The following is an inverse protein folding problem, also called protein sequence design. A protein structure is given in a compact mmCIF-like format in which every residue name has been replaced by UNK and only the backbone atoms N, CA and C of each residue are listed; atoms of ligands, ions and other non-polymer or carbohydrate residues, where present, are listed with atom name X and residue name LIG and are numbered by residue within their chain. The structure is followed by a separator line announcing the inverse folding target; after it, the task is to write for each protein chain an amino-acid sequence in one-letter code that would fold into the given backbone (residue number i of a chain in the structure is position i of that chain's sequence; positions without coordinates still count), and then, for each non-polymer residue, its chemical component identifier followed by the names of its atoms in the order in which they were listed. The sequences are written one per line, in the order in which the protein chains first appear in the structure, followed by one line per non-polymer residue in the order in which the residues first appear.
data_IF_507631168502
#
_entry.id   IF_507631168502
#
_cell.length_a   1.000
_cell.length_b   1.000
_cell.length_c   1.000
_cell.angle_alpha   90.00
_cell.angle_beta   90.00
_cell.angle_gamma   90.00
#
_symmetry.space_group_name_H-M   'P 1'
#
loop_
_entity.id
_entity.type
_entity.pdbx_description
1 polymer ?
#
# COMPACT_ATOMS: atom_id res chain seq x y z
N UNK A 1 44.87 2.45 -26.39
CA UNK A 1 45.03 1.26 -25.50
C UNK A 1 45.43 2.06 -24.07
N UNK A 2 44.22 2.46 -23.51
CA UNK A 2 42.89 3.12 -23.43
C UNK A 2 42.32 2.68 -21.69
N UNK A 3 41.75 4.37 -21.45
CA UNK A 3 40.83 5.15 -20.74
C UNK A 3 40.00 4.55 -19.75
N UNK A 4 40.07 2.87 -20.17
CA UNK A 4 38.42 2.24 -20.21
C UNK A 4 38.59 1.40 -18.81
N UNK A 5 38.57 1.29 -17.92
CA UNK A 5 38.77 0.54 -16.71
C UNK A 5 37.97 1.49 -15.60
N UNK A 6 37.07 2.24 -16.01
CA UNK A 6 36.43 2.83 -14.44
C UNK A 6 35.24 1.63 -14.04
N UNK A 7 35.88 0.97 -13.02
CA UNK A 7 35.13 -0.39 -12.43
C UNK A 7 34.00 0.72 -11.24
N UNK A 8 33.47 0.57 -11.99
CA UNK A 8 32.04 1.21 -10.91
C UNK A 8 31.17 0.69 -10.12
N UNK A 9 31.73 0.18 -9.25
CA UNK A 9 31.44 -0.47 -7.84
C UNK A 9 31.58 0.61 -6.49
N UNK A 10 30.43 0.82 -6.17
CA UNK A 10 30.45 1.71 -4.64
C UNK A 10 30.41 2.97 -5.16
N UNK A 11 28.96 3.65 -5.50
CA UNK A 11 28.51 5.03 -5.29
C UNK A 11 27.98 4.94 -3.50
N UNK A 12 28.70 5.32 -2.29
CA UNK A 12 28.71 5.23 -1.54
C UNK A 12 27.84 6.37 -1.42
N UNK A 13 26.28 6.09 -0.79
CA UNK A 13 25.49 7.88 -0.66
C UNK A 13 25.77 8.68 0.20
N UNK A 14 25.54 9.85 -0.36
CA UNK A 14 26.15 10.62 0.51
C UNK A 14 25.87 10.90 1.63
N UNK A 15 26.26 11.88 2.42
CA UNK A 15 25.38 12.23 3.50
C UNK A 15 23.97 12.84 3.24
N UNK A 16 23.77 13.86 2.27
CA UNK A 16 22.06 14.24 2.08
C UNK A 16 21.25 12.48 1.68
N UNK A 17 21.83 11.77 0.70
CA UNK A 17 21.45 10.81 0.00
C UNK A 17 20.64 9.98 1.31
N UNK A 18 21.76 9.53 2.87
CA UNK A 18 21.33 8.75 3.58
C UNK A 18 20.15 9.81 4.39
N UNK A 19 20.17 10.98 4.85
CA UNK A 19 19.22 11.78 5.42
C UNK A 19 17.73 11.49 4.80
N UNK A 20 18.13 11.96 3.36
CA UNK A 20 17.03 11.55 2.17
C UNK A 20 16.56 10.60 2.42
N UNK A 21 16.95 9.00 2.62
CA UNK A 21 16.50 7.92 3.14
C UNK A 21 15.94 7.29 4.47
N UNK A 22 16.45 8.13 5.10
CA UNK A 22 15.91 8.10 6.58
C UNK A 22 14.69 9.03 7.01
N UNK A 23 14.26 9.84 6.07
CA UNK A 23 13.38 10.59 5.86
C UNK A 23 12.53 10.31 5.18
N UNK A 24 12.52 9.46 4.25
CA UNK A 24 11.47 8.95 3.40
C UNK A 24 11.02 6.90 3.96
N UNK A 25 12.22 6.52 5.04
CA UNK A 25 11.55 5.45 6.05
C UNK A 25 10.77 6.16 6.71
N UNK A 26 10.91 7.05 7.92
CA UNK A 26 9.94 7.83 8.63
C UNK A 26 8.99 7.93 7.98
N UNK A 27 8.94 8.53 6.93
CA UNK A 27 7.54 8.73 6.42
C UNK A 27 6.63 7.52 5.84
N UNK A 28 7.28 6.51 5.38
CA UNK A 28 6.23 5.33 5.22
C UNK A 28 6.46 4.34 6.47
N UNK A 29 6.80 4.59 7.41
CA UNK A 29 6.36 4.08 8.88
C UNK A 29 5.30 5.18 9.26
N UNK A 30 4.76 5.90 9.22
CA UNK A 30 4.04 7.38 9.53
C UNK A 30 2.37 6.22 8.60
N UNK A 31 2.86 6.48 7.74
CA UNK A 31 1.78 5.57 6.83
C UNK A 31 1.40 4.12 7.22
N UNK A 32 2.36 3.56 7.67
CA UNK A 32 1.82 2.21 8.29
C UNK A 32 0.88 2.27 9.32
N UNK A 33 1.45 3.33 10.38
CA UNK A 33 1.18 3.63 11.89
C UNK A 33 -0.50 3.72 11.67
N UNK A 34 -0.86 4.91 10.49
CA UNK A 34 -2.22 4.91 10.17
C UNK A 34 -2.72 3.91 9.89
N UNK A 35 -2.51 3.29 8.87
CA UNK A 35 -2.87 2.26 8.04
C UNK A 35 -2.86 0.65 9.24
N UNK A 36 -2.08 0.89 10.20
CA UNK A 36 -2.72 -0.56 11.33
C UNK A 36 -3.51 -0.29 12.35
N UNK A 37 -3.26 1.01 12.66
CA UNK A 37 -3.97 1.61 13.88
C UNK A 37 -5.92 2.26 13.37
N UNK A 38 -5.48 2.23 12.06
CA UNK A 38 -7.26 2.26 11.49
C UNK A 38 -7.57 0.92 11.03
N UNK A 39 -6.80 -0.18 10.87
CA UNK A 39 -7.20 -1.30 10.45
C UNK A 39 -7.68 -1.91 11.36
N UNK A 40 -7.00 -1.74 12.61
CA UNK A 40 -7.68 -2.70 14.23
C UNK A 40 -8.32 -2.56 14.63
N UNK A 41 -8.71 -0.85 14.43
CA UNK A 41 -10.29 -0.74 14.36
C UNK A 41 -11.71 -1.06 14.10
N UNK A 42 -11.20 -1.98 12.48
CA UNK A 42 -12.15 -2.71 11.82
C UNK A 42 -11.85 -4.18 12.39
N UNK A 43 -10.59 -4.80 12.33
CA UNK A 43 -10.44 -6.11 12.61
C UNK A 43 -9.63 -6.58 13.72
N UNK A 44 -10.37 -6.37 14.64
CA UNK A 44 -10.50 -6.93 16.06
C UNK A 44 -9.89 -7.82 16.73
N UNK A 45 -8.61 -8.07 17.26
CA UNK A 45 -8.14 -9.71 17.75
C UNK A 45 -7.30 -10.01 17.25
N UNK A 46 -6.79 -9.68 15.67
CA UNK A 46 -6.02 -10.15 14.31
C UNK A 46 -4.54 -10.02 14.90
N UNK A 47 -4.06 -10.98 14.66
CA UNK A 47 -2.39 -10.73 14.15
C UNK A 47 -1.99 -11.24 12.59
N UNK A 48 -1.78 -9.63 12.11
CA UNK A 48 -0.98 -10.09 10.65
C UNK A 48 0.32 -10.48 10.39
N UNK A 49 0.79 -11.26 9.64
CA UNK A 49 1.91 -11.66 9.50
C UNK A 49 2.84 -10.27 8.81
N UNK A 50 3.59 -9.95 9.62
CA UNK A 50 4.75 -8.43 9.09
C UNK A 50 5.15 -9.38 7.81
N UNK A 51 5.42 -10.07 7.36
CA UNK A 51 6.50 -10.27 6.66
C UNK A 51 5.59 -9.81 5.10
N UNK A 52 4.25 -9.81 4.81
CA UNK A 52 3.71 -9.32 3.88
C UNK A 52 3.53 -7.82 3.72
N UNK A 53 3.88 -7.73 4.82
CA UNK A 53 3.40 -5.69 4.92
C UNK A 53 4.93 -4.97 4.37
N UNK A 54 5.91 -5.63 5.60
CA UNK A 54 7.39 -5.51 4.80
C UNK A 54 7.56 -5.09 3.15
N UNK A 55 7.36 -6.30 2.43
CA UNK A 55 7.30 -6.84 1.24
C UNK A 55 6.70 -5.13 0.31
N UNK A 56 5.48 -5.32 0.40
CA UNK A 56 4.60 -4.45 -0.22
C UNK A 56 4.69 -3.15 0.18
N UNK A 57 5.20 -2.59 1.19
CA UNK A 57 4.77 -1.19 1.59
C UNK A 57 5.98 -0.24 1.05
N UNK A 58 7.49 -0.56 0.50
CA UNK A 58 8.43 -0.34 -0.27
C UNK A 58 7.82 -0.01 -1.69
N UNK A 59 6.80 -1.20 -2.14
CA UNK A 59 6.36 -0.92 -3.29
C UNK A 59 5.42 0.39 -3.42
N UNK A 60 4.42 0.23 -2.66
CA UNK A 60 3.44 1.12 -2.21
C UNK A 60 3.86 2.80 -1.92
N UNK A 61 4.73 2.47 -1.10
CA UNK A 61 5.22 4.04 -1.30
C UNK A 61 6.12 4.47 -2.35
N UNK A 62 6.92 3.76 -2.91
CA UNK A 62 7.20 4.15 -4.47
C UNK A 62 5.99 4.53 -5.39
N UNK A 63 4.86 4.34 -5.88
CA UNK A 63 4.05 4.79 -6.82
C UNK A 63 3.06 5.75 -5.64
N UNK A 64 3.54 6.30 -4.66
CA UNK A 64 2.89 7.61 -4.56
C UNK A 64 3.78 8.40 -5.19
N UNK A 65 3.10 9.82 -5.68
CA UNK A 65 3.94 10.63 -6.22
C UNK A 65 4.43 11.51 -5.19
N UNK A 66 5.93 12.43 -5.19
CA UNK A 66 6.91 12.57 -4.01
C UNK A 66 6.20 13.79 -3.69
N UNK A 67 6.02 14.43 -4.18
CA UNK A 67 5.24 16.11 -3.74
C UNK A 67 3.56 15.56 -3.03
N UNK A 68 3.11 14.08 -3.03
CA UNK A 68 1.96 14.01 -2.43
C UNK A 68 2.54 13.23 -0.98
N UNK A 69 3.40 12.70 -0.77
CA UNK A 69 4.34 11.87 0.11
C UNK A 69 4.22 12.16 1.29
N UNK A 70 4.63 13.51 1.68
CA UNK A 70 4.36 14.32 2.97
C UNK A 70 3.16 14.38 3.53
N UNK A 71 2.34 14.37 2.97
CA UNK A 71 0.44 14.83 3.10
C UNK A 71 0.04 13.38 2.97
N UNK A 72 0.70 11.90 2.67
CA UNK A 72 -0.08 11.27 2.56
C UNK A 72 -0.34 10.46 3.87
N UNK A 73 0.18 10.14 5.11
CA UNK A 73 -0.61 10.33 6.34
C UNK A 73 -1.68 10.81 7.04
N UNK A 74 -2.22 12.27 6.71
CA UNK A 74 -3.19 12.71 6.42
C UNK A 74 -4.21 12.78 6.24
N UNK A 75 -3.98 12.06 4.26
CA UNK A 75 -5.05 11.88 3.63
C UNK A 75 -5.46 10.52 3.73
N UNK A 76 -4.83 9.68 4.21
CA UNK A 76 -4.79 8.06 4.52
C UNK A 76 -5.98 8.44 5.54
N UNK A 77 -5.84 8.75 7.21
CA UNK A 77 -6.44 9.71 7.74
C UNK A 77 -8.09 10.14 7.52
N UNK A 78 -8.19 10.93 6.47
CA UNK A 78 -8.90 11.38 6.32
C UNK A 78 -10.02 10.13 5.05
N UNK A 79 -9.33 9.82 4.54
CA UNK A 79 -9.83 8.48 3.55
C UNK A 79 -10.41 7.57 4.68
N UNK A 80 -9.86 7.49 5.62
CA UNK A 80 -10.60 6.55 6.58
C UNK A 80 -11.88 6.92 7.19
N UNK A 81 -11.96 8.04 7.55
CA UNK A 81 -12.88 8.93 8.30
C UNK A 81 -14.05 8.88 8.04
N UNK A 82 -13.67 9.57 6.36
CA UNK A 82 -14.77 9.55 5.18
C UNK A 82 -15.65 7.94 5.22
N UNK A 83 -14.66 6.70 4.66
CA UNK A 83 -15.09 5.90 3.99
C UNK A 83 -15.57 5.11 5.02
N UNK A 84 -15.43 5.25 6.72
CA UNK A 84 -15.70 4.39 8.00
C UNK A 84 -16.36 3.33 8.08
N UNK A 85 -17.34 3.68 7.40
CA UNK A 85 -18.79 2.30 7.88
C UNK A 85 -18.67 1.47 6.55
N UNK A 86 -18.27 2.00 5.14
CA UNK A 86 -18.07 1.35 4.39
C UNK A 86 -16.61 0.20 4.26
N UNK A 87 -15.49 0.63 4.91
CA UNK A 87 -14.02 -0.07 5.45
C UNK A 87 -15.03 -1.19 6.59
N UNK A 88 -15.65 -0.60 7.42
CA UNK A 88 -15.72 -1.59 8.25
C UNK A 88 -17.16 -3.14 7.60
N UNK A 89 -17.81 -2.28 6.96
CA UNK A 89 -18.23 -3.71 6.11
C UNK A 89 -17.35 -4.36 5.76
N UNK A 90 -16.64 -3.77 4.31
CA UNK A 90 -15.74 -4.46 3.74
C UNK A 90 -15.11 -5.65 4.74
N UNK A 91 -14.68 -5.05 6.03
CA UNK A 91 -13.63 -6.02 6.65
C UNK A 91 -14.08 -6.80 7.48
N UNK A 92 -15.22 -6.97 7.67
CA UNK A 92 -16.06 -7.97 8.10
C UNK A 92 -16.54 -8.97 7.16
N UNK A 93 -16.67 -8.46 5.81
CA UNK A 93 -17.05 -9.40 5.25
C UNK A 93 -16.01 -10.38 4.35
N UNK A 94 -14.68 -9.32 4.27
CA UNK A 94 -13.72 -9.66 3.65
C UNK A 94 -12.20 -10.22 4.27
N UNK A 95 -12.03 -9.13 5.25
CA UNK A 95 -11.21 -9.51 6.33
C UNK A 95 -10.55 -10.52 6.85
N UNK A 96 -9.69 -10.42 7.20
CA UNK A 96 -8.88 -11.73 7.89
C UNK A 96 -9.97 -12.88 9.13
N UNK A 97 -10.57 -11.84 9.80
CA UNK A 97 -11.76 -12.68 10.63
C UNK A 97 -12.80 -13.23 9.24
N UNK A 98 -13.06 -13.36 8.50
CA UNK A 98 -13.87 -13.99 7.29
C UNK A 98 -13.61 -15.33 6.85
N UNK A 99 -14.97 -15.47 6.90
CA UNK A 99 -15.06 -16.79 6.27
C UNK A 99 -14.07 -17.02 4.85
N UNK A 100 -14.44 -16.08 4.15
CA UNK A 100 -14.15 -16.27 2.85
C UNK A 100 -12.37 -15.76 2.65
N UNK A 101 -11.32 -14.96 3.69
CA UNK A 101 -10.15 -15.26 3.67
C UNK A 101 -9.33 -16.50 3.74
N UNK A 102 -9.64 -17.57 4.48
CA UNK A 102 -9.61 -18.42 4.52
C UNK A 102 -9.08 -19.33 2.79
N UNK A 103 -9.42 -18.73 1.86
CA UNK A 103 -9.80 -19.24 0.33
C UNK A 103 -8.26 -18.56 0.05
N UNK A 104 -7.62 -17.93 -0.20
CA UNK A 104 -6.30 -17.14 -0.42
C UNK A 104 -6.72 -15.67 -1.39
N UNK A 105 -8.24 -15.86 -1.51
CA UNK A 105 -9.20 -15.15 -2.51
C UNK A 105 -9.20 -13.47 -1.58
N UNK A 106 -8.42 -12.32 -2.21
CA UNK A 106 -8.82 -11.34 -1.29
C UNK A 106 -7.39 -11.50 -0.49
N UNK A 107 -6.31 -11.83 -0.34
CA UNK A 107 -4.94 -12.03 0.85
C UNK A 107 -4.81 -10.62 0.94
N UNK A 108 -4.87 -9.70 -0.38
CA UNK A 108 -4.25 -8.21 0.05
C UNK A 108 -5.09 -7.74 1.19
N UNK A 109 -6.44 -7.73 1.13
CA UNK A 109 -7.62 -7.13 2.60
C UNK A 109 -7.10 -8.05 4.17
N UNK A 110 -6.79 -9.20 3.95
CA UNK A 110 -6.17 -9.45 5.03
C UNK A 110 -5.27 -9.24 6.19
N UNK A 111 -4.37 -7.97 5.36
CA UNK A 111 -3.37 -7.18 5.95
C UNK A 111 -3.69 -5.21 5.51
N UNK A 112 -2.86 -4.61 6.84
CA UNK A 112 -3.42 -3.00 7.14
C UNK A 112 -2.98 -2.30 6.03
N UNK A 113 -1.93 -3.16 4.56
CA UNK A 113 -1.12 -2.08 3.17
C UNK A 113 -2.89 -2.30 2.25
N UNK A 114 -3.92 -2.86 2.42
CA UNK A 114 -5.03 -2.77 2.09
C UNK A 114 -5.58 -1.37 1.78
N UNK A 115 -5.30 -1.07 2.89
CA UNK A 115 -5.73 0.77 3.12
C UNK A 115 -5.56 1.62 2.20
N UNK A 116 -3.82 1.53 1.78
CA UNK A 116 -3.12 2.43 0.89
C UNK A 116 -3.66 1.97 -0.28
N UNK A 117 -3.76 0.62 -0.77
CA UNK A 117 -4.46 0.42 -2.30
C UNK A 117 -5.82 0.69 -1.88
N UNK A 118 -6.45 0.30 -0.94
CA UNK A 118 -8.11 1.42 -1.47
C UNK A 118 -8.35 2.89 -1.32
N UNK A 119 -7.44 3.47 -0.59
CA UNK A 119 -7.34 4.79 -0.93
C UNK A 119 -6.82 5.16 -2.25
N UNK A 120 -5.68 4.79 -2.68
CA UNK A 120 -5.15 5.43 -4.24
C UNK A 120 -6.29 4.12 -4.76
N UNK A 121 -6.88 3.69 -4.87
CA UNK A 121 -7.80 3.22 -6.42
C UNK A 121 -8.81 4.45 -6.26
N UNK A 122 -9.20 4.79 -4.56
CA UNK A 122 -10.72 5.66 -4.75
C UNK A 122 -10.17 6.87 -5.24
N UNK A 123 -8.99 7.40 -5.16
CA UNK A 123 -8.41 8.70 -5.85
C UNK A 123 -8.22 8.12 -7.07
N UNK A 124 -7.18 7.42 -8.00
CA UNK A 124 -7.12 7.14 -9.14
C UNK A 124 -8.37 7.22 -10.37
N UNK A 125 -9.62 6.24 -9.55
CA UNK A 125 -10.90 5.89 -9.69
C UNK A 125 -10.39 4.93 -11.04
N UNK A 126 -9.59 4.32 -11.48
CA UNK A 126 -9.01 3.08 -12.56
C UNK A 126 -7.95 2.65 -12.29
N UNK A 127 -8.54 1.13 -11.87
CA UNK A 127 -7.73 -0.14 -11.80
C UNK A 127 -6.79 -0.36 -12.53
N UNK A 128 -6.92 0.23 -14.08
CA UNK A 128 -5.33 -0.10 -14.79
C UNK A 128 -4.73 1.13 -14.83
N UNK A 129 -5.42 2.80 -14.28
CA UNK A 129 -3.84 3.03 -14.24
C UNK A 129 -3.33 3.46 -12.83
N UNK A 130 -4.25 2.71 -11.54
CA UNK A 130 -3.17 2.14 -10.61
C UNK A 130 -2.09 0.94 -11.17
N UNK A 131 -3.02 0.10 -11.86
CA UNK A 131 -1.64 -1.05 -12.18
C UNK A 131 -0.39 -0.55 -13.03
N UNK A 132 -0.48 0.40 -13.75
CA UNK A 132 0.01 1.40 -14.52
C UNK A 132 0.92 1.87 -13.59
N UNK A 133 0.93 2.42 -12.81
CA UNK A 133 1.51 3.03 -11.48
C UNK A 133 2.68 1.81 -10.85
N UNK A 134 2.01 0.51 -11.10
CA UNK A 134 3.01 -0.19 -9.93
C UNK A 134 4.07 -1.14 -11.02
N UNK A 135 3.89 -0.99 -12.55
CA UNK A 135 4.67 -1.38 -13.45
C UNK A 135 5.37 -3.01 -13.11
N UNK A 136 4.26 -3.70 -13.06
CA UNK A 136 4.62 -5.05 -12.75
C UNK A 136 4.88 -5.34 -11.33
N UNK A 137 5.28 -4.19 -10.47
CA UNK A 137 5.85 -4.96 -9.38
C UNK A 137 4.84 -5.22 -7.81
N UNK A 138 3.82 -5.34 -8.58
CA UNK A 138 2.74 -5.99 -7.75
C UNK A 138 1.82 -6.77 -8.29
N UNK A 139 1.09 -7.59 -7.60
CA UNK A 139 0.43 -8.65 -8.49
C UNK A 139 -1.23 -8.07 -9.06
N UNK A 140 -1.33 -8.15 -9.92
CA UNK A 140 -2.14 -7.68 -11.08
C UNK A 140 -3.89 -7.96 -10.08
N UNK A 141 -3.97 -9.38 -9.62
CA UNK A 141 -5.15 -9.70 -9.10
C UNK A 141 -5.33 -9.19 -7.92
N UNK A 142 -4.35 -8.48 -7.54
CA UNK A 142 -4.77 -7.79 -5.86
C UNK A 142 -5.47 -6.43 -6.40
N UNK A 143 -5.48 -5.75 -7.08
CA UNK A 143 -6.42 -4.46 -7.87
C UNK A 143 -7.62 -5.25 -8.25
N UNK A 144 -7.60 -6.36 -9.04
CA UNK A 144 -8.77 -7.28 -9.87
C UNK A 144 -9.74 -7.54 -8.45
N UNK A 145 -9.53 -8.07 -7.28
CA UNK A 145 -9.96 -8.35 -5.67
C UNK A 145 -10.22 -7.21 -5.01
N UNK A 146 -9.59 -6.24 -5.07
CA UNK A 146 -9.69 -4.99 -4.53
C UNK A 146 -10.80 -4.26 -4.87
N UNK A 147 -11.06 -4.23 -6.46
CA UNK A 147 -11.64 -3.24 -7.06
C UNK A 147 -13.05 -3.54 -7.12
N UNK A 148 -12.97 -5.33 -7.41
CA UNK A 148 -14.07 -5.43 -7.12
C UNK A 148 -15.08 -5.90 -5.83
N UNK A 149 -14.36 -5.79 -5.02
CA UNK A 149 -15.24 -6.20 -3.44
C UNK A 149 -14.77 -4.99 -2.91
N UNK A 150 -14.73 -3.28 -3.69
CA UNK A 150 -15.12 -1.88 -3.21
C UNK A 150 -16.36 -1.66 -4.53
N UNK A 151 -16.30 -2.36 -5.31
CA UNK A 151 -16.96 -1.74 -6.73
C UNK A 151 -16.60 -0.51 -7.38
N UNK A 152 -15.18 -0.40 -7.28
CA UNK A 152 -14.73 0.04 -8.40
C UNK A 152 -15.06 -0.48 -9.73
N UNK A 153 -15.64 -0.16 -11.36
CA UNK A 153 -15.28 -1.32 -12.25
C UNK A 153 -16.46 -2.04 -12.18
N UNK A 154 -17.39 -2.70 -11.32
CA UNK A 154 -18.36 -3.33 -12.15
C UNK A 154 -18.99 -2.54 -12.98
N UNK A 155 -18.52 -2.87 -14.38
CA UNK A 155 -19.64 -2.43 -15.38
C UNK A 155 -20.90 -3.16 -14.94
N UNK A 156 -21.91 -2.35 -15.08
CA UNK A 156 -23.18 -2.82 -15.78
C UNK A 156 -23.36 -2.83 -16.90
#
# INVERSE_FOLDING_TARGET
MSEDQMSADAYTSGPVDRVAQEVREGAADAVLAVAVRSYTAFAIHVRFHDDMTEDVLPVLWSVIPEEERDTYPVRLEEFVNTYRERLARLYAEYGPQSVTAQYGRRELLAYPVSLIVLEQLVEVRSRYALAARWNGKLPDRWLNDVSATWGVGALL
#
